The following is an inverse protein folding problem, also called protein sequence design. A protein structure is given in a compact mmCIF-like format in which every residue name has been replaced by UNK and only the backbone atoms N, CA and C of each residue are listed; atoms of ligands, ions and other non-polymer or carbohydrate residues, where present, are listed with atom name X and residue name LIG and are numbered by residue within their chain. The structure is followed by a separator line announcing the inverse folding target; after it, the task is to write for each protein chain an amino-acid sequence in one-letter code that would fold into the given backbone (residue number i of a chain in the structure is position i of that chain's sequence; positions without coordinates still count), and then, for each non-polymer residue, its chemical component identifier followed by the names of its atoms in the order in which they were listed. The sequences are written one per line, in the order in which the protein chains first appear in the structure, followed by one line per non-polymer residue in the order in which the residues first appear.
data_IF_973967612891
#
_entry.id   IF_973967612891
#
_cell.length_a   1.000
_cell.length_b   1.000
_cell.length_c   1.000
_cell.angle_alpha   90.00
_cell.angle_beta   90.00
_cell.angle_gamma   90.00
#
_symmetry.space_group_name_H-M   'P 1'
#
loop_
_entity.id
_entity.type
_entity.pdbx_description
1 polymer ?
#
# COMPACT_ATOMS: atom_id res chain seq x y z
N UNK A 1 -7.50 7.86 14.61
CA UNK A 1 -7.25 8.16 12.98
C UNK A 1 -8.96 7.59 12.68
N UNK A 2 -9.80 8.45 11.77
CA UNK A 2 -10.63 7.75 11.61
C UNK A 2 -10.89 7.44 9.54
N UNK A 3 -10.82 6.22 9.41
CA UNK A 3 -10.97 6.16 7.87
C UNK A 3 -11.98 6.54 7.29
N UNK A 4 -11.91 7.34 5.67
CA UNK A 4 -12.87 7.82 5.04
C UNK A 4 -13.71 6.46 5.18
N UNK A 5 -15.11 6.75 4.91
CA UNK A 5 -15.93 5.93 4.43
C UNK A 5 -16.41 5.11 3.17
N UNK A 6 -15.89 6.40 2.21
CA UNK A 6 -15.80 6.03 0.49
C UNK A 6 -14.75 6.03 -0.25
N UNK A 7 -13.41 5.57 0.50
CA UNK A 7 -12.30 5.51 -0.17
C UNK A 7 -11.54 4.57 0.74
N UNK A 8 -11.07 3.64 -0.49
CA UNK A 8 -10.01 2.24 -0.09
C UNK A 8 -8.92 2.64 -0.99
N UNK A 9 -8.31 1.69 -0.88
CA UNK A 9 -6.51 1.97 -1.01
C UNK A 9 -5.87 0.55 -1.94
N UNK A 10 -5.74 0.85 -3.23
CA UNK A 10 -5.59 -0.41 -3.46
C UNK A 10 -3.30 -0.27 -3.01
N UNK A 11 -2.76 -1.20 -2.21
CA UNK A 11 -1.79 -0.98 -1.54
C UNK A 11 -0.52 -1.67 -2.74
N UNK A 12 0.51 -1.39 -3.24
CA UNK A 12 1.66 -1.80 -3.87
C UNK A 12 2.94 -1.65 -2.91
N UNK A 13 2.85 -2.81 -1.95
CA UNK A 13 3.93 -3.02 -1.28
C UNK A 13 6.04 -2.90 -2.30
N UNK A 14 6.44 -2.59 -1.77
CA UNK A 14 7.78 -2.75 -1.96
C UNK A 14 8.70 -3.61 -1.25
N UNK A 15 9.79 -4.10 -1.24
CA UNK A 15 10.33 -4.72 -0.11
C UNK A 15 11.64 -3.78 0.17
N UNK A 16 11.77 -3.71 1.47
CA UNK A 16 11.99 -2.62 2.66
C UNK A 16 12.95 -3.78 3.06
N UNK A 17 14.22 -2.25 3.55
CA UNK A 17 15.38 -2.73 4.31
C UNK A 17 15.37 -2.63 5.71
N UNK A 18 15.76 -3.10 6.87
CA UNK A 18 16.06 -3.46 8.46
C UNK A 18 15.75 -1.60 8.74
N UNK A 19 17.03 -0.49 7.93
CA UNK A 19 16.65 0.29 8.08
C UNK A 19 15.65 1.37 8.42
N UNK A 20 14.96 0.95 7.42
CA UNK A 20 13.56 2.01 7.30
C UNK A 20 12.44 1.09 8.08
N UNK A 21 12.51 -0.35 8.12
CA UNK A 21 11.64 -1.03 9.61
C UNK A 21 12.09 -0.29 11.16
N UNK A 22 13.33 -0.08 11.19
CA UNK A 22 13.97 0.69 12.26
C UNK A 22 12.98 2.28 12.26
N UNK A 23 13.46 2.90 11.24
CA UNK A 23 12.66 4.26 10.92
C UNK A 23 10.95 4.32 11.32
N UNK A 24 10.33 3.23 10.88
CA UNK A 24 8.88 3.01 11.07
C UNK A 24 8.58 2.78 12.36
N UNK A 25 9.56 1.97 13.03
CA UNK A 25 8.99 1.67 14.77
C UNK A 25 9.59 2.78 15.42
N UNK A 26 10.58 3.58 14.97
CA UNK A 26 10.68 4.71 16.00
C UNK A 26 9.46 5.97 15.62
N UNK A 27 9.00 6.24 14.64
CA UNK A 27 7.67 6.83 14.52
C UNK A 27 6.56 6.39 14.76
N UNK A 28 6.38 5.11 14.38
CA UNK A 28 5.03 3.93 15.63
C UNK A 28 5.26 3.83 16.96
N UNK A 29 6.07 3.38 16.97
CA UNK A 29 6.10 2.71 18.11
C UNK A 29 5.72 0.97 17.86
N UNK A 30 5.76 0.78 16.64
CA UNK A 30 5.57 -1.10 16.35
C UNK A 30 6.55 -1.39 16.26
N UNK A 31 6.99 -2.23 17.11
CA UNK A 31 7.94 -3.39 16.79
C UNK A 31 7.69 -4.51 15.96
N UNK A 32 8.45 -4.37 14.96
CA UNK A 32 8.36 -5.91 14.17
C UNK A 32 8.89 -7.14 14.47
N UNK A 33 8.70 -8.42 14.21
CA UNK A 33 8.88 -9.80 14.85
C UNK A 33 9.90 -9.84 13.05
N UNK A 34 10.59 -10.96 13.62
CA UNK A 34 11.71 -11.27 12.98
C UNK A 34 11.58 -11.76 11.74
N UNK A 35 10.11 -12.45 11.64
CA UNK A 35 9.43 -13.21 10.65
C UNK A 35 8.78 -11.99 9.67
N UNK A 36 8.15 -10.68 10.29
CA UNK A 36 7.59 -10.03 9.87
C UNK A 36 8.53 -9.02 8.95
N UNK A 37 9.68 -8.46 9.46
CA UNK A 37 11.27 -7.98 9.04
C UNK A 37 11.83 -8.82 7.75
N UNK A 38 11.47 -10.19 7.77
CA UNK A 38 11.82 -11.28 6.54
C UNK A 38 11.01 -11.07 5.83
N UNK A 39 9.56 -10.99 5.77
CA UNK A 39 8.33 -10.67 4.68
C UNK A 39 8.80 -9.53 4.25
N UNK A 40 8.76 -8.06 4.81
CA UNK A 40 9.02 -7.12 4.11
C UNK A 40 10.24 -6.77 3.53
N UNK A 41 11.17 -7.20 4.05
CA UNK A 41 12.49 -7.41 3.45
C UNK A 41 12.84 -8.50 1.69
N UNK A 42 11.92 -9.21 1.58
CA UNK A 42 11.94 -10.76 0.82
C UNK A 42 10.47 -10.47 -0.39
N UNK A 43 8.95 -10.11 0.30
CA UNK A 43 8.53 -10.09 -0.49
C UNK A 43 7.90 -8.55 -0.68
N UNK A 44 8.23 -7.82 0.51
CA UNK A 44 7.62 -6.71 0.47
C UNK A 44 6.19 -6.23 0.96
N UNK A 45 5.99 -4.54 1.30
CA UNK A 45 4.51 -4.42 1.88
C UNK A 45 4.80 -2.91 2.14
N UNK A 46 3.60 -2.74 3.16
CA UNK A 46 3.14 -0.78 3.28
C UNK A 46 3.39 -0.90 5.30
N UNK A 47 4.82 -1.18 5.33
CA UNK A 47 5.41 -1.46 7.04
C UNK A 47 4.04 -0.32 8.03
N UNK A 48 5.08 0.87 7.24
CA UNK A 48 4.03 1.95 7.84
C UNK A 48 2.83 2.34 8.13
N UNK A 49 2.09 1.77 7.48
CA UNK A 49 0.03 1.33 7.74
C UNK A 49 -0.28 0.26 8.62
N UNK A 50 0.71 -0.43 9.24
CA UNK A 50 0.30 -1.45 9.88
C UNK A 50 -0.14 -1.12 11.27
N UNK A 51 -1.38 -1.43 11.96
CA UNK A 51 -2.20 -1.22 13.11
C UNK A 51 -2.76 0.18 12.75
N UNK A 52 -2.97 0.91 11.40
CA UNK A 52 -3.93 1.74 11.23
C UNK A 52 -4.78 2.05 10.47
N UNK A 53 -4.48 1.13 9.76
CA UNK A 53 -5.56 1.05 8.31
C UNK A 53 -5.86 -0.98 8.27
N UNK A 54 -7.51 -1.11 8.30
CA UNK A 54 -7.96 -2.68 7.94
C UNK A 54 -7.54 -2.80 6.64
N UNK A 55 -6.84 -4.07 6.37
CA UNK A 55 -6.72 -5.14 5.15
C UNK A 55 -8.19 -5.71 4.91
N UNK A 56 -8.89 -5.87 3.89
CA UNK A 56 -10.47 -6.16 3.62
C UNK A 56 -10.62 -6.98 2.77
N UNK A 57 -9.12 -7.66 1.53
CA UNK A 57 -9.31 -7.97 0.99
C UNK A 57 -7.60 -7.98 -0.02
N UNK A 58 -7.35 -8.71 -1.05
CA UNK A 58 -6.38 -9.11 -1.65
C UNK A 58 -6.72 -9.04 -3.73
N UNK A 59 -5.60 -8.74 -4.26
CA UNK A 59 -5.88 -8.46 -5.68
C UNK A 59 -5.57 -9.74 -6.19
N UNK A 60 -6.60 -10.66 -6.63
CA UNK A 60 -6.25 -11.87 -6.97
C UNK A 60 -5.37 -11.75 -8.64
N UNK A 61 -5.66 -10.89 -9.54
CA UNK A 61 -5.33 -10.82 -10.72
C UNK A 61 -4.88 -9.26 -11.18
N UNK A 62 -4.21 -8.58 -12.85
CA UNK A 62 -4.48 -7.48 -13.00
C UNK A 62 -3.34 -6.51 -12.33
N UNK A 63 -2.23 -6.93 -11.90
CA UNK A 63 -1.04 -6.65 -11.20
C UNK A 63 -0.42 -5.84 -12.39
N UNK A 64 -0.01 -5.81 -14.16
CA UNK A 64 0.21 -4.80 -14.48
C UNK A 64 -0.45 -3.89 -14.90
N UNK A 65 -1.47 -3.78 -14.68
CA UNK A 65 -2.72 -2.46 -14.81
C UNK A 65 -2.07 -1.91 -13.69
N UNK A 66 -1.74 -2.17 -12.38
CA UNK A 66 -1.45 -1.47 -11.24
C UNK A 66 -0.26 -0.65 -11.29
N UNK A 67 0.49 -1.44 -12.18
CA UNK A 67 1.86 -0.78 -12.32
C UNK A 67 1.88 0.08 -13.08
N UNK A 68 0.53 0.30 -14.59
CA UNK A 68 0.68 1.13 -15.68
C UNK A 68 -0.09 2.26 -14.59
N UNK A 69 -0.82 2.44 -13.94
CA UNK A 69 -1.47 3.15 -12.65
C UNK A 69 -0.68 3.80 -12.51
N UNK A 70 0.09 2.79 -11.19
CA UNK A 70 1.42 3.64 -10.35
C UNK A 70 2.20 4.67 -10.99
N UNK A 71 2.32 4.19 -12.51
CA UNK A 71 3.84 4.53 -13.26
C UNK A 71 3.10 6.04 -14.24
N UNK A 72 1.73 6.63 -13.81
CA UNK A 72 0.96 7.52 -14.71
C UNK A 72 1.73 9.12 -14.26
N UNK A 73 2.19 9.68 -14.85
CA UNK A 73 2.64 11.16 -14.85
C UNK A 73 1.46 12.10 -13.71
N UNK A 74 1.87 12.39 -12.93
CA UNK A 74 1.28 12.75 -11.63
C UNK A 74 1.54 14.24 -11.27
N UNK A 75 0.39 15.74 -11.25
CA UNK A 75 0.80 16.97 -10.90
C UNK A 75 1.15 16.85 -9.81
N UNK A 76 0.29 18.01 -9.15
CA UNK A 76 0.32 18.84 -7.75
C UNK A 76 -0.35 17.91 -6.87
N UNK A 77 0.36 17.18 -5.90
CA UNK A 77 -0.21 16.55 -4.44
C UNK A 77 -0.74 15.33 -4.81
N UNK A 78 0.38 14.40 -6.14
CA UNK A 78 0.32 13.02 -6.72
C UNK A 78 -1.43 13.07 -7.18
N UNK A 79 -1.72 13.99 -7.78
CA UNK A 79 -3.32 13.88 -8.97
C UNK A 79 -2.90 13.52 -10.01
N UNK A 80 -3.08 12.45 -10.98
CA UNK A 80 -2.92 12.16 -12.05
C UNK A 80 -3.48 13.47 -12.90
N UNK A 81 -2.27 14.17 -14.36
CA UNK A 81 -2.78 14.76 -15.02
C UNK A 81 -3.55 14.80 -15.60
N UNK A 82 -3.61 12.87 -16.42
CA UNK A 82 -4.73 12.37 -17.04
C UNK A 82 -5.60 11.21 -16.17
N UNK A 83 -6.79 11.95 -15.98
CA UNK A 83 -7.76 11.36 -14.74
C UNK A 83 -7.76 9.88 -15.84
N UNK A 84 -7.76 8.52 -14.53
CA UNK A 84 -7.82 7.46 -14.52
C UNK A 84 -9.00 6.62 -13.56
N UNK A 85 -9.89 6.43 -14.73
CA UNK A 85 -11.21 5.97 -14.38
C UNK A 85 -11.41 4.57 -14.19
N UNK A 86 -12.32 4.04 -13.70
CA UNK A 86 -12.54 2.74 -12.93
C UNK A 86 -14.32 2.09 -13.03
N UNK A 87 -14.57 1.49 -13.23
CA UNK A 87 -15.86 0.95 -13.01
C UNK A 87 -15.76 -0.28 -12.13
N UNK A 88 -16.72 -0.24 -10.87
CA UNK A 88 -16.56 -1.51 -9.98
C UNK A 88 -18.03 -2.28 -10.08
N UNK A 89 -17.93 -3.46 -10.26
CA UNK A 89 -18.96 -4.83 -10.39
C UNK A 89 -18.60 -5.80 -9.23
N UNK A 90 -19.45 -6.16 -8.50
CA UNK A 90 -19.45 -7.02 -7.73
C UNK A 90 -20.01 -8.29 -8.16
N UNK A 91 -19.01 -9.73 -8.20
CA UNK A 91 -19.35 -10.82 -8.99
C UNK A 91 -20.15 -11.48 -7.76
N UNK A 92 -21.30 -12.40 -8.30
CA UNK A 92 -22.38 -12.90 -7.38
C UNK A 92 -21.92 -14.58 -7.27
#
# INVERSE_FOLDING_TARGET
KRSSGSQFYIVQGRVVDERYLNAVTAQTGHVFTDEQKKIYETIGGTPHLDGGYTVFGEVLTGFDVIDKIAAVQTGRGDVPVEPVSMTIEVLE
#
